data_IF_653575799371
#
_entry.id   IF_653575799371
#
_cell.length_a   1.000
_cell.length_b   1.000
_cell.length_c   1.000
_cell.angle_alpha   90.00
_cell.angle_beta   90.00
_cell.angle_gamma   90.00
#
_symmetry.space_group_name_H-M   'P 1'
#
loop_
_entity.id
_entity.type
_entity.pdbx_description
1 polymer ?
#
# COMPACT_ATOMS: atom_id res chain seq x y z
N UNK A 1 0.89 -2.86 8.89
CA UNK A 1 0.35 -1.18 8.75
C UNK A 1 -0.92 -0.78 9.05
N UNK A 2 -2.14 -0.14 9.83
CA UNK A 2 -3.37 0.15 9.99
C UNK A 2 -3.82 1.23 9.49
N UNK A 3 -4.36 1.30 8.73
CA UNK A 3 -4.78 3.21 8.50
C UNK A 3 -6.82 3.05 8.77
N UNK A 4 -6.98 4.50 9.54
CA UNK A 4 -8.28 4.51 9.73
C UNK A 4 -9.11 4.98 8.31
N UNK A 5 -10.10 3.54 8.08
CA UNK A 5 -10.92 3.34 7.54
C UNK A 5 -12.08 4.65 7.34
N UNK A 6 -12.25 5.48 8.66
CA UNK A 6 -13.59 6.52 9.05
C UNK A 6 -12.81 7.58 8.17
N UNK A 7 -11.48 7.80 8.59
CA UNK A 7 -10.84 9.13 7.87
C UNK A 7 -10.94 8.78 6.42
N UNK A 8 -10.34 7.55 5.60
CA UNK A 8 -10.53 7.53 4.22
C UNK A 8 -11.80 7.62 3.49
N UNK A 9 -12.95 7.15 4.50
CA UNK A 9 -13.81 7.82 3.91
C UNK A 9 -14.34 9.04 3.97
N UNK A 10 -13.66 9.51 4.90
CA UNK A 10 -14.14 11.51 4.89
C UNK A 10 -13.34 11.87 4.05
N UNK A 11 -12.28 11.23 3.67
CA UNK A 11 -11.60 12.14 2.48
C UNK A 11 -12.33 11.97 1.30
N UNK A 12 -12.53 10.49 1.17
CA UNK A 12 -13.08 10.28 -0.09
C UNK A 12 -14.22 11.27 -0.35
N UNK A 13 -15.20 11.31 0.54
CA UNK A 13 -16.58 12.52 0.48
C UNK A 13 -16.23 14.00 0.19
N UNK A 14 -15.17 14.91 1.41
CA UNK A 14 -14.18 15.94 0.85
C UNK A 14 -13.73 15.86 -0.52
N UNK A 15 -12.99 15.04 -1.10
CA UNK A 15 -12.26 15.34 -1.85
C UNK A 15 -13.25 14.25 -3.57
N UNK A 16 -13.95 14.61 -3.35
CA UNK A 16 -15.14 13.69 -3.86
C UNK A 16 -14.26 12.59 -5.29
N UNK A 17 -13.96 12.05 -4.72
CA UNK A 17 -12.43 10.92 -5.75
C UNK A 17 -13.22 9.68 -5.13
N UNK A 18 -13.06 8.68 -6.15
CA UNK A 18 -13.70 7.31 -6.01
C UNK A 18 -12.64 6.57 -4.75
N UNK A 19 -13.34 5.91 -3.99
CA UNK A 19 -12.64 5.27 -2.98
C UNK A 19 -12.12 4.32 -3.53
N UNK A 20 -11.86 3.43 -4.87
CA UNK A 20 -10.78 2.97 -5.42
C UNK A 20 -10.17 3.41 -5.95
N UNK A 21 -9.99 4.85 -6.63
CA UNK A 21 -8.78 5.58 -7.06
C UNK A 21 -7.65 6.21 -5.43
N UNK A 22 -8.58 6.19 -4.20
CA UNK A 22 -7.98 6.39 -2.97
C UNK A 22 -7.00 5.54 -2.56
N UNK A 23 -7.39 3.81 -2.83
CA UNK A 23 -6.95 3.18 -2.35
C UNK A 23 -5.59 2.52 -3.41
N UNK A 24 -6.11 2.61 -4.55
CA UNK A 24 -4.73 2.74 -5.52
C UNK A 24 -3.38 3.95 -5.58
N UNK A 25 -3.99 4.90 -5.22
CA UNK A 25 -3.08 5.96 -5.08
C UNK A 25 -2.01 5.71 -3.38
N UNK A 26 -3.01 5.14 -2.79
CA UNK A 26 -1.76 5.02 -1.41
C UNK A 26 -1.64 3.58 -1.54
N UNK A 27 -1.34 2.60 -1.78
CA UNK A 27 -0.90 1.02 -2.44
C UNK A 27 0.07 1.43 -3.39
N UNK A 28 0.33 2.97 -3.73
CA UNK A 28 1.25 3.71 -5.04
C UNK A 28 2.47 4.07 -4.01
N UNK A 29 1.90 5.03 -3.28
CA UNK A 29 2.64 6.18 -2.41
C UNK A 29 3.24 5.01 -1.30
N UNK A 30 3.11 3.79 -0.61
CA UNK A 30 3.70 3.20 0.38
C UNK A 30 4.56 2.18 -0.45
N UNK A 31 4.03 1.92 -1.54
CA UNK A 31 5.17 0.96 -2.66
C UNK A 31 6.82 1.89 -2.76
N UNK A 32 6.20 2.98 -3.33
CA UNK A 32 7.41 3.66 -3.37
C UNK A 32 8.20 4.28 -1.80
N UNK A 33 7.62 4.25 -1.17
CA UNK A 33 8.07 3.97 0.32
C UNK A 33 8.84 3.48 0.75
N UNK A 34 8.18 1.62 0.49
CA UNK A 34 9.07 0.92 0.88
C UNK A 34 10.23 0.75 -0.31
N UNK A 35 10.30 1.29 -1.29
CA UNK A 35 11.77 1.08 -2.52
C UNK A 35 12.72 2.23 -1.98
N UNK A 36 12.51 3.08 -1.14
CA UNK A 36 13.01 4.45 -0.79
C UNK A 36 13.94 3.38 0.43
N UNK A 37 13.58 2.42 1.11
CA UNK A 37 13.97 1.51 2.80
C UNK A 37 15.09 0.57 2.06
N UNK A 38 16.41 0.60 2.93
CA UNK A 38 17.73 -0.33 2.71
C UNK A 38 16.87 -1.81 2.71
N UNK A 39 17.61 -3.22 1.88
CA UNK A 39 17.19 -4.37 1.83
C UNK A 39 15.55 -4.38 1.35
N UNK A 40 14.96 -3.12 0.38
CA UNK A 40 13.95 -3.42 -0.33
C UNK A 40 13.75 -4.30 -1.61
N UNK A 41 12.83 -4.90 -1.90
CA UNK A 41 13.10 -5.60 -3.32
C UNK A 41 12.15 -5.49 -4.45
N UNK A 42 12.90 -5.60 -5.34
CA UNK A 42 12.64 -5.10 -6.48
C UNK A 42 10.58 -5.68 -7.18
N UNK A 43 10.97 -6.87 -6.61
CA UNK A 43 9.65 -7.26 -7.27
C UNK A 43 8.70 -7.06 -5.77
N UNK A 44 7.87 -5.87 -5.00
CA UNK A 44 7.08 -5.95 -4.39
C UNK A 44 5.63 -5.27 -4.98
N UNK A 45 4.71 -5.78 -3.89
CA UNK A 45 3.88 -5.00 -4.34
C UNK A 45 3.12 -5.01 -3.16
N UNK A 46 2.23 -3.44 -2.83
CA UNK A 46 1.31 -3.46 -1.37
C UNK A 46 -0.20 -3.61 -1.64
N UNK A 47 -1.06 -4.15 -0.52
CA UNK A 47 -2.28 -4.64 -0.46
C UNK A 47 -2.83 -3.42 0.62
N UNK A 48 -3.67 -2.98 0.94
CA UNK A 48 -4.46 -2.25 1.28
C UNK A 48 -5.84 -3.10 1.41
N UNK A 49 -6.32 -3.85 2.38
CA UNK A 49 -7.49 -4.41 2.73
C UNK A 49 -8.73 -3.40 2.90
N UNK A 50 -9.88 -3.48 1.90
CA UNK A 50 -10.93 -2.36 2.13
C UNK A 50 -11.81 -2.25 3.60
N UNK A 51 -11.61 -3.25 3.87
CA UNK A 51 -12.42 -3.59 5.18
C UNK A 51 -11.75 -3.53 6.20
N UNK A 52 -10.56 -3.62 6.59
CA UNK A 52 -10.05 -3.30 8.24
C UNK A 52 -9.00 -2.42 8.00
N UNK A 53 -8.48 -1.89 6.69
CA UNK A 53 -7.79 -0.76 6.64
C UNK A 53 -6.22 -1.37 6.89
N UNK A 54 -6.48 -2.77 6.99
CA UNK A 54 -5.06 -3.21 7.32
C UNK A 54 -4.20 -3.15 5.79
N UNK A 55 -3.01 -2.92 6.02
CA UNK A 55 -1.71 -2.78 4.65
C UNK A 55 -0.81 -3.90 5.33
N UNK A 56 -0.88 -4.49 3.85
CA UNK A 56 0.37 -5.53 3.84
C UNK A 56 1.32 -5.76 2.84
N UNK A 57 2.56 -5.38 2.88
CA UNK A 57 3.72 -5.09 1.56
C UNK A 57 4.16 -7.18 1.96
N UNK A 58 4.02 -7.19 0.14
CA UNK A 58 4.67 -8.52 -0.03
C UNK A 58 5.73 -8.04 -0.60
N UNK A 59 7.06 -8.56 -0.50
CA UNK A 59 8.34 -8.54 -1.06
C UNK A 59 8.51 -9.92 -1.88
N UNK A 60 8.63 -9.87 -3.00
CA UNK A 60 9.34 -11.27 -3.84
C UNK A 60 10.94 -11.35 -3.36
N UNK A 61 11.20 -12.52 -2.90
CA UNK A 61 12.91 -13.13 -2.75
C UNK A 61 12.79 -13.28 -4.74
N UNK A 62 14.24 -12.93 -4.72
CA UNK A 62 14.62 -12.72 -5.88
C UNK A 62 15.25 -14.76 -5.99
N UNK A 63 15.07 -15.31 -6.79
CA UNK A 63 16.09 -16.55 -6.70
C UNK A 63 17.26 -16.59 -7.26
N UNK A 64 17.82 -15.34 -6.71
CA UNK A 64 19.35 -14.79 -6.95
C UNK A 64 20.21 -14.65 -5.69
N UNK A 65 19.06 -14.30 -4.55
CA UNK A 65 19.50 -14.08 -3.32
C UNK A 65 19.03 -15.16 -2.20
N UNK A 66 18.75 -16.34 -2.97
CA UNK A 66 18.55 -17.58 -2.38
C UNK A 66 19.92 -18.55 -2.32
N UNK A 67 21.12 -18.24 -2.14
CA UNK A 67 22.57 -18.71 -2.05
C UNK A 67 22.65 -18.97 -1.19
#
# INVERSE_FOLDING_TARGET
>A
MDIDMSALRGLVREKEISFDLLVEAIESALLIAYHRTEGSRRHARVELNRDTGHVTVWAKEDPDDLE
#
